data_IF_286110126173
#
_entry.id   IF_286110126173
#
_cell.length_a   1.000
_cell.length_b   1.000
_cell.length_c   1.000
_cell.angle_alpha   90.00
_cell.angle_beta   90.00
_cell.angle_gamma   90.00
#
_symmetry.space_group_name_H-M   'P 1'
#
loop_
_entity.id
_entity.type
_entity.pdbx_description
1 polymer ?
#
# COMPACT_ATOMS: atom_id res chain seq x y z
N UNK A 1 -11.22 33.38 -4.76
CA UNK A 1 -12.04 32.22 -4.49
C UNK A 1 -11.74 31.83 -3.04
N UNK A 2 -12.51 31.77 -2.40
CA UNK A 2 -12.47 31.44 -0.08
C UNK A 2 -12.29 30.01 -0.44
N UNK A 3 -11.54 29.36 0.20
CA UNK A 3 -11.77 27.83 0.50
C UNK A 3 -12.02 28.01 1.85
N UNK A 4 -12.95 26.97 2.52
CA UNK A 4 -13.12 26.79 3.89
C UNK A 4 -12.56 25.39 4.24
N UNK A 5 -11.76 24.66 4.75
CA UNK A 5 -11.53 23.58 5.27
C UNK A 5 -12.12 23.37 6.83
N UNK A 6 -12.97 22.19 6.92
CA UNK A 6 -13.03 22.06 8.23
C UNK A 6 -13.28 20.19 8.52
N UNK A 7 -12.76 19.73 9.58
CA UNK A 7 -13.02 18.22 9.85
C UNK A 7 -14.86 17.91 10.05
N UNK A 8 -15.45 17.13 8.72
CA UNK A 8 -16.91 16.68 9.46
C UNK A 8 -16.97 15.25 8.90
N UNK A 9 -17.71 14.74 9.85
CA UNK A 9 -18.18 13.28 9.43
C UNK A 9 -19.55 13.12 8.42
N UNK A 10 -19.93 12.53 7.53
CA UNK A 10 -20.62 12.48 6.89
C UNK A 10 -21.66 11.07 7.56
N UNK A 11 -22.71 11.60 8.04
CA UNK A 11 -24.18 10.80 8.23
C UNK A 11 -24.98 10.99 7.34
N UNK A 12 -25.41 9.85 7.31
CA UNK A 12 -26.60 9.48 6.00
C UNK A 12 -26.40 10.52 4.62
N UNK A 13 -25.45 10.69 4.56
CA UNK A 13 -25.08 11.38 2.82
C UNK A 13 -24.81 12.54 3.23
N UNK A 14 -25.38 13.24 4.43
CA UNK A 14 -25.19 14.66 4.90
C UNK A 14 -23.92 15.26 5.58
N UNK A 15 -23.79 16.52 5.22
CA UNK A 15 -22.12 17.20 6.02
C UNK A 15 -22.79 18.29 6.64
N UNK A 16 -22.33 18.14 7.93
CA UNK A 16 -22.96 19.04 8.73
C UNK A 16 -21.87 20.03 8.85
N UNK A 17 -21.89 21.47 9.07
CA UNK A 17 -20.92 23.04 8.63
C UNK A 17 -20.98 22.71 9.90
N UNK A 18 -20.03 22.47 10.88
CA UNK A 18 -19.39 23.25 12.40
C UNK A 18 -20.19 24.44 12.62
N UNK A 19 -20.60 24.61 13.68
CA UNK A 19 -21.51 26.45 13.77
C UNK A 19 -20.94 27.43 13.96
N UNK A 20 -19.32 26.96 14.26
CA UNK A 20 -18.64 28.42 13.12
C UNK A 20 -18.53 28.99 12.30
N UNK A 21 -18.59 27.68 11.12
CA UNK A 21 -19.23 28.30 9.59
C UNK A 21 -20.64 29.05 9.24
N UNK A 22 -21.51 28.42 10.35
CA UNK A 22 -22.75 29.14 10.11
C UNK A 22 -23.01 30.38 8.59
N UNK A 23 -22.60 31.06 8.90
CA UNK A 23 -22.52 32.20 8.19
C UNK A 23 -22.39 32.39 6.76
N UNK A 24 -21.99 30.74 5.79
CA UNK A 24 -21.83 31.21 5.02
C UNK A 24 -22.94 31.62 4.06
N UNK A 25 -22.70 32.47 3.01
CA UNK A 25 -23.59 33.15 2.08
C UNK A 25 -24.02 32.74 1.70
N UNK A 26 -25.78 32.27 1.51
CA UNK A 26 -26.85 32.09 0.36
C UNK A 26 -26.26 31.70 -0.44
N UNK A 27 -24.98 31.37 -1.23
CA UNK A 27 -24.36 31.50 -2.33
C UNK A 27 -24.18 29.50 -2.89
N UNK A 28 -24.26 29.45 -4.37
CA UNK A 28 -23.90 28.29 -5.11
C UNK A 28 -22.55 27.89 -4.25
N UNK A 29 -22.48 27.01 -3.79
CA UNK A 29 -20.76 26.13 -3.35
C UNK A 29 -20.06 25.30 -3.92
N UNK A 30 -19.15 25.25 -4.42
CA UNK A 30 -18.82 23.71 -5.08
C UNK A 30 -17.95 23.12 -3.25
N UNK A 31 -17.92 21.96 -3.28
CA UNK A 31 -18.25 20.68 -2.17
C UNK A 31 -16.79 20.00 -2.47
N UNK A 32 -15.85 20.32 -1.94
CA UNK A 32 -14.76 19.28 -1.98
C UNK A 32 -14.54 17.90 -0.77
N UNK A 33 -15.13 16.64 -1.30
CA UNK A 33 -14.62 16.11 -0.10
C UNK A 33 -13.29 15.11 -0.13
N UNK A 34 -12.26 15.31 0.72
CA UNK A 34 -11.29 14.69 1.10
C UNK A 34 -11.42 13.13 1.93
N UNK A 35 -11.90 11.73 1.53
CA UNK A 35 -11.75 11.13 2.44
C UNK A 35 -10.14 10.40 2.21
N UNK A 36 -9.79 9.88 3.67
CA UNK A 36 -9.22 8.96 3.85
C UNK A 36 -9.18 7.73 2.60
N UNK A 37 -8.38 7.50 1.91
CA UNK A 37 -8.27 5.97 1.49
C UNK A 37 -8.02 5.16 3.21
N UNK A 38 -8.97 4.05 2.96
CA UNK A 38 -8.73 2.99 3.80
C UNK A 38 -7.65 2.57 2.78
N UNK A 39 -6.69 2.11 2.97
CA UNK A 39 -5.68 1.94 2.47
C UNK A 39 -5.58 0.47 2.78
N UNK A 40 -5.89 -0.22 1.95
CA UNK A 40 -6.32 -2.13 2.62
C UNK A 40 -4.96 -2.21 3.39
N UNK A 41 -5.17 -3.14 4.05
CA UNK A 41 -4.40 -2.96 5.26
C UNK A 41 -3.01 -3.81 4.97
N UNK A 42 -1.86 -3.46 4.48
CA UNK A 42 -0.96 -4.16 3.33
C UNK A 42 -1.28 -5.32 3.59
N UNK A 43 -1.74 -6.80 3.04
CA UNK A 43 -2.27 -7.72 3.40
C UNK A 43 -0.66 -7.90 3.22
N UNK A 44 -0.22 -8.70 4.43
CA UNK A 44 1.22 -8.70 5.11
C UNK A 44 1.97 -9.42 3.73
N UNK A 45 2.74 -7.92 3.49
CA UNK A 45 3.50 -8.43 2.10
C UNK A 45 4.44 -9.70 2.61
N UNK A 46 4.57 -10.89 1.90
CA UNK A 46 5.60 -11.65 2.83
C UNK A 46 6.42 -10.98 2.41
N UNK A 47 7.42 -10.95 4.09
CA UNK A 47 8.62 -10.69 3.94
C UNK A 47 9.37 -11.92 3.37
N UNK A 48 10.48 -11.45 2.82
CA UNK A 48 11.59 -11.70 2.16
C UNK A 48 12.16 -13.07 2.56
N UNK A 49 11.85 -13.01 3.61
CA UNK A 49 12.17 -14.21 5.23
C UNK A 49 10.89 -15.12 4.87
N UNK A 50 9.96 -14.99 5.02
CA UNK A 50 8.88 -15.61 4.82
C UNK A 50 8.74 -16.58 3.41
N UNK A 51 9.32 -15.54 2.46
CA UNK A 51 9.30 -16.49 0.96
C UNK A 51 9.87 -17.62 1.10
N UNK A 52 11.35 -17.34 1.82
CA UNK A 52 12.44 -18.24 1.88
C UNK A 52 11.93 -19.52 2.80
N UNK A 53 10.99 -19.06 3.92
CA UNK A 53 10.45 -20.00 5.06
C UNK A 53 9.89 -21.19 4.44
N UNK A 54 9.33 -20.49 3.31
CA UNK A 54 7.86 -21.70 2.96
C UNK A 54 8.83 -22.10 1.47
N UNK A 55 9.90 -21.87 1.18
CA UNK A 55 10.64 -22.83 0.18
C UNK A 55 11.27 -24.09 0.42
N UNK A 56 10.36 -25.26 0.07
CA UNK A 56 10.65 -26.71 0.54
C UNK A 56 12.51 -26.97 -0.19
N UNK A 57 13.53 -27.13 1.05
CA UNK A 57 14.80 -27.56 0.49
C UNK A 57 15.65 -27.49 -0.66
N UNK A 58 15.49 -26.03 -0.79
CA UNK A 58 16.55 -25.89 -1.73
C UNK A 58 17.02 -24.67 -0.92
N UNK A 59 18.48 -24.21 -0.22
CA UNK A 59 19.31 -23.60 -0.55
C UNK A 59 20.36 -23.31 0.62
N UNK A 60 20.31 -24.32 1.47
CA UNK A 60 21.75 -24.98 2.13
C UNK A 60 22.61 -25.94 1.35
N UNK A 61 23.60 -25.19 0.60
CA UNK A 61 24.38 -25.53 0.25
C UNK A 61 25.58 -25.83 1.07
N UNK A 62 25.90 -27.33 1.39
CA UNK A 62 26.70 -27.80 2.04
C UNK A 62 28.39 -26.87 2.37
N UNK A 63 28.67 -26.20 0.93
CA UNK A 63 29.97 -25.94 0.97
C UNK A 63 29.62 -24.95 -0.32
N UNK A 64 31.13 -24.16 -0.34
CA UNK A 64 30.66 -22.94 -1.40
C UNK A 64 30.77 -23.38 -2.80
N UNK A 65 31.67 -24.46 -2.86
CA UNK A 65 32.12 -25.59 -4.15
C UNK A 65 30.87 -25.79 -4.61
N UNK A 66 29.81 -26.32 -3.75
CA UNK A 66 28.55 -26.89 -4.17
C UNK A 66 27.43 -25.44 -4.77
N UNK A 67 27.46 -24.26 -4.42
CA UNK A 67 27.27 -23.43 -4.59
C UNK A 67 27.85 -22.32 -6.34
N UNK A 68 28.93 -22.81 -6.45
CA UNK A 68 29.63 -22.18 -7.57
C UNK A 68 29.78 -23.59 -8.90
N UNK A 69 29.31 -24.73 -8.47
CA UNK A 69 28.79 -26.32 -9.26
C UNK A 69 27.02 -25.79 -9.95
N UNK A 70 26.55 -25.11 -8.78
CA UNK A 70 25.45 -24.94 -9.53
C UNK A 70 24.88 -23.48 -10.40
N UNK A 71 25.43 -22.93 -9.73
CA UNK A 71 25.70 -21.51 -10.71
C UNK A 71 26.46 -21.89 -12.13
N UNK A 72 27.21 -22.51 -12.40
CA UNK A 72 27.86 -22.75 -13.56
C UNK A 72 26.73 -23.73 -14.30
N UNK A 73 26.19 -24.80 -13.52
CA UNK A 73 25.11 -25.59 -14.46
C UNK A 73 23.88 -24.74 -15.02
N UNK A 74 23.48 -23.90 -13.96
CA UNK A 74 22.13 -22.89 -14.33
C UNK A 74 22.72 -21.94 -15.39
N UNK A 75 23.88 -21.41 -15.75
CA UNK A 75 24.65 -20.73 -16.64
C UNK A 75 24.63 -21.68 -17.97
N UNK A 76 25.14 -22.69 -18.09
CA UNK A 76 25.29 -23.43 -19.28
C UNK A 76 23.86 -23.77 -19.38
N UNK A 77 23.31 -24.11 -18.79
CA UNK A 77 21.42 -24.60 -18.75
C UNK A 77 20.62 -23.37 -19.69
N UNK A 78 21.41 -22.31 -19.77
CA UNK A 78 21.42 -21.20 -20.38
C UNK A 78 21.53 -20.45 -21.75
N UNK A 79 23.09 -21.59 -22.06
CA UNK A 79 23.44 -21.01 -23.36
C UNK A 79 22.95 -22.21 -24.33
N UNK A 80 22.28 -23.22 -24.60
CA UNK A 80 21.61 -23.83 -25.19
C UNK A 80 20.27 -23.71 -25.59
#
# INVERSE_FOLDING_TARGET
MQAIQFDASIHDGVIELPPHHQDIPKKNVKVILLMEDESPSPAARPSALDILARSPGKRLFQSAEAVDNHLRAERDAWED
#
